data_IF_628767025231
#
_entry.id   IF_628767025231
#
_cell.length_a   1.000
_cell.length_b   1.000
_cell.length_c   1.000
_cell.angle_alpha   90.00
_cell.angle_beta   90.00
_cell.angle_gamma   90.00
#
_symmetry.space_group_name_H-M   'P 1'
#
loop_
_entity.id
_entity.type
_entity.pdbx_description
1 polymer ?
#
# COMPACT_ATOMS: atom_id res chain seq x y z
N UNK A 1 32.28 -5.33 18.27
CA UNK A 1 31.85 -4.32 17.42
C UNK A 1 31.88 -5.02 15.93
N UNK A 2 30.74 -4.05 15.50
CA UNK A 2 30.45 -4.60 14.06
C UNK A 2 31.14 -3.62 13.54
N UNK A 3 31.37 -3.70 11.31
CA UNK A 3 31.03 -2.80 10.54
C UNK A 3 30.16 -2.01 9.94
N UNK A 4 30.23 -0.96 9.77
CA UNK A 4 28.75 -0.38 9.58
C UNK A 4 28.28 -1.17 7.75
N UNK A 5 28.97 -2.04 6.93
CA UNK A 5 28.68 -2.99 6.29
C UNK A 5 28.41 -4.14 6.69
N UNK A 6 28.69 -4.39 7.77
CA UNK A 6 28.36 -5.82 8.57
C UNK A 6 26.92 -6.21 8.44
N UNK A 7 26.34 -7.62 8.02
CA UNK A 7 24.68 -7.61 7.97
C UNK A 7 24.21 -7.71 9.34
N UNK A 8 22.99 -6.72 8.60
CA UNK A 8 21.93 -7.22 10.41
C UNK A 8 21.20 -7.92 10.20
N UNK A 9 20.48 -7.67 9.08
CA UNK A 9 19.09 -9.09 9.28
C UNK A 9 19.02 -9.18 7.48
N UNK A 10 18.42 -10.00 7.31
CA UNK A 10 17.94 -10.61 6.15
C UNK A 10 16.69 -11.27 5.71
N UNK A 11 15.57 -10.17 4.95
CA UNK A 11 14.31 -10.42 5.47
C UNK A 11 13.19 -10.94 4.12
N UNK A 12 12.96 -12.04 4.24
CA UNK A 12 12.36 -12.71 2.63
C UNK A 12 10.90 -11.72 2.50
N UNK A 13 10.92 -11.93 1.10
CA UNK A 13 9.73 -11.07 0.75
C UNK A 13 9.13 -11.74 -0.31
N UNK A 14 8.04 -11.97 -1.01
CA UNK A 14 7.10 -12.37 -1.96
C UNK A 14 7.82 -12.36 -3.00
N UNK A 15 8.14 -12.81 -3.84
CA UNK A 15 8.70 -12.23 -5.03
C UNK A 15 8.35 -12.35 -6.37
N UNK A 16 7.93 -11.76 -7.27
CA UNK A 16 6.73 -12.47 -8.42
C UNK A 16 6.95 -13.44 -9.22
N UNK A 17 8.30 -13.91 -8.62
CA UNK A 17 9.07 -15.38 -9.87
C UNK A 17 8.79 -16.37 -9.03
N UNK A 18 7.75 -16.51 -7.67
CA UNK A 18 7.72 -17.36 -6.77
C UNK A 18 8.64 -18.20 -6.18
N UNK A 19 9.69 -17.69 -5.84
CA UNK A 19 10.76 -17.99 -5.06
C UNK A 19 11.09 -16.72 -4.34
N UNK A 20 10.59 -16.77 -2.97
CA UNK A 20 11.15 -15.91 -1.77
C UNK A 20 12.64 -15.32 -1.90
N UNK A 21 12.68 -13.75 -1.74
CA UNK A 21 13.79 -12.88 -1.91
C UNK A 21 14.72 -13.09 -0.49
N UNK A 22 15.92 -13.02 0.00
CA UNK A 22 15.95 -12.67 1.22
C UNK A 22 16.50 -10.99 1.05
N UNK A 23 15.86 -10.59 1.58
CA UNK A 23 16.28 -8.80 1.75
C UNK A 23 17.48 -8.26 2.25
N UNK A 24 19.00 -7.61 1.96
CA UNK A 24 19.64 -8.31 3.20
C UNK A 24 20.08 -6.48 3.20
N UNK A 25 19.76 -6.25 4.90
CA UNK A 25 20.12 -4.79 5.36
C UNK A 25 21.61 -4.88 5.98
N UNK A 26 22.35 -4.11 6.03
CA UNK A 26 24.13 -3.79 6.46
C UNK A 26 23.31 -2.59 8.11
N UNK A 27 24.43 -2.82 8.88
CA UNK A 27 24.24 -1.90 10.37
C UNK A 27 23.99 -0.48 10.10
N UNK A 28 25.28 0.01 9.72
CA UNK A 28 25.12 1.50 10.05
C UNK A 28 24.21 2.35 8.60
N UNK A 29 24.55 2.33 7.41
CA UNK A 29 23.53 3.18 6.81
C UNK A 29 21.56 2.76 6.90
N UNK A 30 21.17 1.36 7.62
CA UNK A 30 20.19 0.82 7.61
C UNK A 30 19.94 1.80 9.32
N UNK A 31 20.78 1.89 10.70
CA UNK A 31 20.23 2.40 11.41
C UNK A 31 20.29 3.83 11.67
N UNK A 32 20.79 4.37 10.46
CA UNK A 32 21.16 5.79 10.30
C UNK A 32 19.56 6.25 9.58
N UNK A 33 19.24 5.65 8.72
CA UNK A 33 18.01 6.21 7.95
C UNK A 33 16.87 5.70 8.86
N UNK A 34 16.77 5.13 9.38
CA UNK A 34 15.22 4.70 10.37
C UNK A 34 15.66 5.43 11.52
N UNK A 35 16.82 5.96 11.90
CA UNK A 35 16.62 6.40 13.14
C UNK A 35 16.13 7.88 12.90
N UNK A 36 16.39 8.17 11.73
CA UNK A 36 16.54 9.94 11.31
C UNK A 36 14.73 9.87 11.05
N UNK A 37 14.16 8.74 10.24
CA UNK A 37 12.77 8.97 9.85
C UNK A 37 12.00 8.86 10.93
N UNK A 38 12.82 7.98 11.42
CA UNK A 38 11.70 7.90 13.25
C UNK A 38 11.14 9.26 13.80
N UNK A 39 12.19 9.41 14.04
CA UNK A 39 12.72 10.67 14.64
C UNK A 39 11.81 11.98 14.14
N UNK A 40 12.06 12.59 12.56
CA UNK A 40 11.44 13.19 11.53
C UNK A 40 10.03 13.04 11.56
N UNK A 41 9.71 11.73 10.96
CA UNK A 41 8.46 11.96 10.26
C UNK A 41 7.62 11.61 11.68
N UNK A 42 7.70 11.40 12.40
CA UNK A 42 7.03 10.67 13.66
C UNK A 42 7.00 12.09 14.63
N UNK A 43 7.92 12.67 14.29
CA UNK A 43 8.22 13.79 15.24
C UNK A 43 8.29 13.54 16.90
N UNK A 44 9.21 12.23 16.87
CA UNK A 44 8.89 11.86 18.25
C UNK A 44 9.96 12.93 19.67
N UNK A 45 9.27 12.43 20.16
CA UNK A 45 9.54 13.33 21.81
C UNK A 45 9.34 12.44 22.93
N UNK A 46 10.13 12.81 24.07
CA UNK A 46 10.68 12.23 24.57
C UNK A 46 9.20 11.45 26.03
N UNK A 47 8.24 11.73 25.83
CA UNK A 47 7.05 11.60 26.37
C UNK A 47 6.30 11.19 25.45
N UNK A 48 6.80 10.28 24.08
CA UNK A 48 5.47 9.87 23.43
C UNK A 48 5.47 8.13 24.33
N UNK A 49 3.92 7.46 24.21
CA UNK A 49 3.52 6.89 23.95
C UNK A 49 3.56 6.16 22.13
N UNK A 50 4.48 5.80 21.31
CA UNK A 50 4.38 5.10 19.89
C UNK A 50 3.64 3.68 19.64
N UNK A 51 2.89 3.50 19.22
CA UNK A 51 2.62 2.50 18.79
C UNK A 51 2.41 2.21 17.04
N UNK A 52 3.35 1.29 16.53
CA UNK A 52 2.85 0.58 15.18
C UNK A 52 2.43 -0.71 15.43
N UNK A 53 1.32 -0.77 14.66
CA UNK A 53 0.49 -1.86 14.58
C UNK A 53 0.62 -3.17 13.89
N UNK A 54 1.96 -2.70 13.11
CA UNK A 54 2.40 -4.00 12.24
C UNK A 54 3.08 -4.79 12.96
N UNK A 55 3.24 -6.61 12.37
CA UNK A 55 3.79 -7.68 13.10
C UNK A 55 5.25 -7.30 12.71
N UNK A 56 5.81 -7.42 13.10
CA UNK A 56 7.16 -7.72 13.60
C UNK A 56 7.98 -8.66 12.13
N UNK A 57 6.97 -9.57 11.87
CA UNK A 57 7.61 -10.66 10.95
C UNK A 57 7.94 -9.79 9.45
N UNK A 58 7.22 -8.67 9.47
CA UNK A 58 7.10 -7.25 8.21
C UNK A 58 8.25 -6.39 8.69
N UNK A 59 8.70 -5.80 7.42
CA UNK A 59 9.71 -4.44 7.55
C UNK A 59 9.57 -3.10 8.57
N UNK A 60 7.83 -3.36 8.36
CA UNK A 60 7.62 -1.85 9.14
C UNK A 60 7.97 -2.44 10.82
N UNK A 61 7.85 -3.57 11.35
CA UNK A 61 8.14 -4.36 12.62
C UNK A 61 9.44 -3.79 12.83
N UNK A 62 10.38 -4.12 11.87
CA UNK A 62 11.90 -4.03 11.61
C UNK A 62 12.22 -2.99 12.48
N UNK A 63 11.78 -1.84 11.10
CA UNK A 63 12.04 -0.34 11.17
C UNK A 63 11.45 0.26 12.02
N UNK A 64 10.14 0.30 12.33
CA UNK A 64 9.35 1.18 13.14
C UNK A 64 8.52 0.32 14.36
N UNK A 65 8.96 -0.37 14.87
CA UNK A 65 8.56 -0.90 16.38
C UNK A 65 9.99 -1.57 16.75
N UNK A 66 10.92 -2.05 16.17
CA UNK A 66 12.37 -2.18 17.05
C UNK A 66 13.27 -1.34 16.97
N UNK A 67 14.03 -1.21 15.29
CA UNK A 67 15.10 -0.11 15.46
C UNK A 67 14.98 1.25 15.33
N UNK A 68 14.40 2.08 14.80
CA UNK A 68 14.00 3.19 15.01
C UNK A 68 13.42 3.88 15.74
N UNK A 69 12.45 3.24 16.65
CA UNK A 69 11.98 4.22 18.03
C UNK A 69 13.01 3.84 19.01
N UNK A 70 13.47 2.34 19.03
CA UNK A 70 14.58 2.46 20.40
C UNK A 70 15.96 2.80 20.35
N UNK A 71 16.41 3.02 18.98
CA UNK A 71 17.65 3.91 18.80
C UNK A 71 16.86 5.69 19.26
N UNK A 72 16.24 5.54 19.11
CA UNK A 72 15.59 7.29 19.82
C UNK A 72 15.35 7.34 20.93
N UNK A 73 15.27 5.93 21.31
CA UNK A 73 14.92 6.24 23.24
C UNK A 73 13.26 5.94 23.33
N UNK A 74 12.30 6.01 22.31
CA UNK A 74 11.19 6.00 22.86
C UNK A 74 10.45 5.20 23.25
N UNK A 75 9.32 4.73 23.87
CA UNK A 75 8.61 4.36 24.47
C UNK A 75 7.48 3.09 23.81
N UNK A 76 7.96 2.26 22.98
CA UNK A 76 7.18 1.56 22.22
C UNK A 76 6.32 0.56 22.64
N UNK A 77 5.01 0.89 22.19
CA UNK A 77 3.65 -0.38 22.52
C UNK A 77 3.90 -1.24 21.56
N UNK A 78 3.95 -2.38 22.03
CA UNK A 78 3.89 -3.46 21.60
C UNK A 78 2.91 -4.59 21.56
N UNK A 79 1.51 -4.94 20.84
CA UNK A 79 0.50 -5.74 20.91
C UNK A 79 0.37 -6.51 20.18
N UNK A 80 0.13 -7.87 21.06
CA UNK A 80 -0.38 -9.16 20.81
C UNK A 80 -1.54 -9.36 20.66
N UNK A 81 -2.02 -9.43 19.42
CA UNK A 81 -3.60 -9.57 19.13
C UNK A 81 -4.33 -9.25 17.87
N UNK A 82 -5.63 -9.22 17.92
CA UNK A 82 -6.02 -8.94 16.36
C UNK A 82 -7.03 -7.69 16.98
N UNK A 83 -7.03 -6.65 16.27
CA UNK A 83 -7.88 -5.52 16.55
C UNK A 83 -9.45 -6.04 16.85
N UNK A 84 -10.33 -7.02 16.94
CA UNK A 84 -11.53 -7.43 16.79
C UNK A 84 -11.71 -7.66 17.73
N UNK A 85 -10.82 -8.37 18.69
CA UNK A 85 -10.94 -9.36 19.88
C UNK A 85 -10.31 -8.37 21.39
N UNK A 86 -11.29 -8.52 22.59
CA UNK A 86 -12.64 -9.25 22.36
C UNK A 86 -13.70 -8.62 21.19
N UNK A 87 -13.91 -7.27 21.00
CA UNK A 87 -14.38 -6.95 20.66
C UNK A 87 -13.33 -5.50 19.47
N UNK A 88 -14.36 -4.82 18.53
CA UNK A 88 -14.43 -4.20 18.16
C UNK A 88 -13.63 -2.78 18.47
N UNK A 89 -13.66 -2.84 19.73
CA UNK A 89 -13.22 -1.60 20.49
C UNK A 89 -11.93 -1.43 20.97
N UNK A 90 -11.27 -2.92 20.75
CA UNK A 90 -10.12 -3.56 21.20
C UNK A 90 -9.14 -2.20 21.22
N UNK A 91 -8.58 -1.47 20.08
CA UNK A 91 -7.65 -0.62 19.93
C UNK A 91 -7.56 0.52 20.66
N UNK A 92 -8.64 1.27 20.50
CA UNK A 92 -9.39 2.44 21.35
C UNK A 92 -9.05 2.09 22.68
N UNK A 93 -9.59 0.99 23.31
CA UNK A 93 -9.60 0.91 24.71
C UNK A 93 -7.71 0.65 25.10
N UNK A 94 -7.29 0.43 24.01
CA UNK A 94 -5.88 0.08 24.36
C UNK A 94 -4.68 1.69 24.15
N UNK A 95 -5.25 2.91 23.12
CA UNK A 95 -5.25 3.76 23.34
C UNK A 95 -5.49 4.79 24.53
N UNK A 96 -6.71 4.67 24.75
CA UNK A 96 -7.17 5.44 26.05
C UNK A 96 -6.39 5.05 27.17
N UNK A 97 -6.54 3.76 27.43
CA UNK A 97 -5.58 3.16 28.51
C UNK A 97 -3.94 3.24 28.99
N UNK A 98 -3.67 3.42 28.02
CA UNK A 98 -1.83 3.47 27.68
C UNK A 98 -1.55 5.15 27.43
N UNK A 99 -2.74 6.10 27.34
CA UNK A 99 -1.90 7.04 26.45
C UNK A 99 -1.51 7.49 25.35
N UNK A 100 -1.61 6.41 24.42
CA UNK A 100 -0.90 6.07 23.43
C UNK A 100 -0.79 7.63 22.47
N UNK A 101 -0.08 8.06 21.85
CA UNK A 101 0.59 9.42 21.57
C UNK A 101 0.76 9.71 19.95
N UNK A 102 0.73 8.44 19.43
CA UNK A 102 1.58 8.24 17.88
C UNK A 102 0.69 6.40 17.96
N UNK A 103 0.14 6.98 16.57
CA UNK A 103 -0.69 5.57 15.98
C UNK A 103 -0.59 5.43 14.35
N UNK A 104 0.62 4.37 14.34
CA UNK A 104 0.58 4.13 13.03
C UNK A 104 0.36 2.63 12.70
N UNK A 105 -0.51 2.61 11.64
CA UNK A 105 -1.52 1.20 10.94
C UNK A 105 -0.97 1.43 9.74
N UNK A 106 -1.84 0.21 9.07
CA UNK A 106 -2.08 0.18 7.61
C UNK A 106 -3.47 0.36 7.13
N UNK A 107 -3.80 0.95 5.89
CA UNK A 107 -4.81 1.57 5.64
C UNK A 107 -5.99 -0.21 5.22
N UNK A 108 -5.49 -1.16 5.42
CA UNK A 108 -6.87 -1.85 5.29
C UNK A 108 -7.00 -1.97 6.75
N UNK A 109 -6.37 -1.51 7.79
CA UNK A 109 -7.24 -1.74 8.94
C UNK A 109 -7.90 -0.30 9.62
N UNK A 110 -7.31 0.55 8.89
CA UNK A 110 -8.33 1.32 8.82
C UNK A 110 -9.92 1.29 8.02
N UNK A 111 -9.83 1.11 6.96
CA UNK A 111 -10.97 0.22 6.43
C UNK A 111 -11.94 -0.10 6.71
N UNK A 112 -11.34 -1.45 7.81
CA UNK A 112 -12.02 -2.52 8.49
C UNK A 112 -12.76 -1.43 9.73
N UNK A 113 -12.06 -0.49 10.38
CA UNK A 113 -12.52 0.52 11.31
C UNK A 113 -13.65 1.49 10.83
N UNK A 114 -13.35 1.64 9.95
CA UNK A 114 -14.35 2.15 8.93
C UNK A 114 -15.90 1.22 8.55
N UNK A 115 -15.53 0.47 8.55
CA UNK A 115 -16.68 -0.58 7.78
C UNK A 115 -16.91 -1.09 9.42
N UNK A 116 -16.73 -1.19 10.68
CA UNK A 116 -17.07 -1.64 11.51
C UNK A 116 -17.85 -0.03 12.45
N UNK A 117 -17.70 1.20 11.69
CA UNK A 117 -18.61 2.29 12.39
C UNK A 117 -17.76 2.95 13.29
N UNK A 118 -18.13 4.38 13.68
CA UNK A 118 -17.86 5.37 14.27
C UNK A 118 -18.21 5.04 16.18
N UNK A 119 -19.15 4.24 15.83
CA UNK A 119 -19.76 3.90 17.30
C UNK A 119 -18.83 3.20 18.01
N UNK A 120 -17.21 2.78 17.57
CA UNK A 120 -16.75 1.67 18.14
C UNK A 120 -15.51 3.20 19.04
N UNK A 121 -14.90 3.79 18.21
CA UNK A 121 -14.08 4.77 18.78
C UNK A 121 -14.46 5.77 19.11
N UNK A 122 -16.33 5.99 19.42
CA UNK A 122 -16.49 7.20 20.07
C UNK A 122 -16.67 7.02 21.54
N UNK A 123 -16.66 5.36 21.59
CA UNK A 123 -16.82 5.13 23.31
C UNK A 123 -15.49 5.33 24.11
N UNK A 124 -14.63 6.12 23.15
CA UNK A 124 -13.18 6.08 24.34
C UNK A 124 -12.38 7.12 23.76
N UNK A 125 -11.66 7.98 24.80
CA UNK A 125 -10.89 8.68 25.11
C UNK A 125 -9.70 8.81 23.95
N UNK A 126 -9.27 9.29 23.04
CA UNK A 126 -8.47 9.23 22.00
C UNK A 126 -7.57 10.71 21.92
N UNK A 127 -7.64 11.77 23.05
CA UNK A 127 -7.23 13.13 23.11
C UNK A 127 -6.12 13.13 22.96
N UNK A 128 -5.54 12.11 23.51
CA UNK A 128 -3.68 11.46 23.78
C UNK A 128 -3.27 11.67 22.51
N UNK A 129 -3.73 11.07 21.31
CA UNK A 129 -3.11 10.93 19.72
C UNK A 129 -3.29 12.67 19.43
N UNK A 130 -1.83 12.95 19.10
CA UNK A 130 -1.16 13.83 18.60
C UNK A 130 -0.87 13.82 17.28
N UNK A 131 -0.33 12.29 16.63
CA UNK A 131 -0.47 11.83 15.09
C UNK A 131 -0.66 10.56 14.48
N UNK A 132 -1.23 10.76 13.92
CA UNK A 132 -1.36 9.53 13.23
C UNK A 132 -0.20 8.97 11.77
N UNK A 133 -0.75 7.74 11.52
CA UNK A 133 0.61 7.49 10.58
C UNK A 133 -0.07 5.95 9.73
N UNK A 134 -0.05 6.24 7.96
CA UNK A 134 -0.16 5.17 7.43
C UNK A 134 0.61 4.44 6.82
N UNK A 135 0.70 3.35 6.59
CA UNK A 135 1.28 2.10 5.76
C UNK A 135 1.46 1.15 5.01
N UNK A 136 1.85 1.00 4.19
CA UNK A 136 2.36 -0.52 3.65
C UNK A 136 1.22 -0.69 2.06
N UNK A 137 0.40 0.35 1.84
CA UNK A 137 -0.49 0.36 0.89
C UNK A 137 -0.88 1.78 0.52
N UNK A 138 -1.24 2.35 -0.84
CA UNK A 138 -1.98 3.40 -1.05
C UNK A 138 -3.36 3.09 -0.32
N UNK A 139 -3.64 4.58 0.48
CA UNK A 139 -5.02 4.82 1.12
C UNK A 139 -5.60 5.98 -0.07
N UNK A 140 -7.17 5.73 0.14
CA UNK A 140 -8.14 6.23 -0.74
C UNK A 140 -8.30 7.39 -0.09
N UNK A 141 -8.99 8.46 -0.82
CA UNK A 141 -8.87 9.96 -0.07
C UNK A 141 -9.80 9.51 1.19
N UNK A 142 -10.87 9.11 1.04
CA UNK A 142 -12.31 8.85 1.82
C UNK A 142 -11.70 8.12 3.23
N UNK A 143 -10.89 6.90 3.21
CA UNK A 143 -10.31 6.54 4.23
C UNK A 143 -9.80 7.45 4.89
N UNK A 144 -8.54 8.35 4.20
CA UNK A 144 -7.79 8.86 4.41
C UNK A 144 -8.83 10.30 5.48
N UNK A 145 -9.86 10.28 5.02
CA UNK A 145 -10.67 11.79 5.95
C UNK A 145 -11.07 10.74 6.79
N UNK A 146 -12.10 9.74 6.81
CA UNK A 146 -12.38 9.11 8.21
C UNK A 146 -11.60 8.94 9.27
N UNK A 147 -10.21 8.88 8.33
CA UNK A 147 -9.09 8.93 10.05
C UNK A 147 -8.64 9.72 10.41
N UNK A 148 -8.66 11.19 9.87
CA UNK A 148 -8.61 12.25 10.47
C UNK A 148 -9.45 12.67 11.09
N UNK A 149 -10.77 12.46 10.71
CA UNK A 149 -11.64 12.98 11.67
C UNK A 149 -12.48 12.18 12.88
N UNK A 150 -12.70 10.74 12.50
CA UNK A 150 -12.92 9.87 13.75
C UNK A 150 -11.94 9.43 14.55
N UNK A 151 -10.96 9.31 14.23
CA UNK A 151 -9.63 8.65 15.18
C UNK A 151 -8.67 10.16 15.58
N UNK A 152 -8.85 10.98 14.73
CA UNK A 152 -7.68 12.27 14.92
C UNK A 152 -8.14 13.26 15.78
N UNK A 153 -10.09 13.16 15.36
CA UNK A 153 -10.61 14.36 15.83
C UNK A 153 -10.28 15.64 14.89
N UNK A 154 -10.11 15.35 13.80
CA UNK A 154 -9.30 16.55 13.03
C UNK A 154 -8.15 17.99 13.77
N UNK A 155 -7.57 16.75 14.63
CA UNK A 155 -6.41 17.33 14.82
C UNK A 155 -4.85 17.04 15.34
N UNK A 156 -4.94 15.58 14.50
CA UNK A 156 -4.11 14.99 14.31
C UNK A 156 -3.59 14.83 12.77
N UNK A 157 -2.36 15.26 12.63
CA UNK A 157 -1.82 14.96 10.59
C UNK A 157 -1.54 13.85 10.85
N UNK A 158 -1.90 13.37 9.01
CA UNK A 158 -1.71 11.71 9.36
C UNK A 158 -0.59 11.77 8.28
N UNK A 159 0.74 11.15 8.71
CA UNK A 159 1.88 10.60 7.96
C UNK A 159 1.97 9.37 6.88
N UNK A 160 0.97 9.63 5.50
CA UNK A 160 1.01 8.56 4.63
C UNK A 160 2.50 8.37 4.19
N UNK A 161 3.06 7.40 4.35
CA UNK A 161 4.40 7.04 4.58
C UNK A 161 4.67 5.51 3.34
N UNK A 162 5.13 6.22 2.05
CA UNK A 162 5.59 5.52 1.25
C UNK A 162 7.27 4.65 1.31
N UNK A 163 7.27 3.60 0.92
CA UNK A 163 8.55 2.78 1.23
C UNK A 163 8.48 1.04 1.32
N UNK A 164 9.66 0.72 0.84
CA UNK A 164 9.83 -0.94 1.29
C UNK A 164 10.45 -2.04 1.78
N UNK A 165 10.38 -2.62 1.74
CA UNK A 165 11.51 -3.58 2.26
C UNK A 165 13.20 -3.72 1.88
N UNK A 166 12.96 -3.16 0.40
CA UNK A 166 14.04 -2.95 -0.01
C UNK A 166 14.69 -1.54 0.33
N UNK A 167 13.90 -0.33 0.92
CA UNK A 167 14.51 0.48 0.83
C UNK A 167 14.32 0.67 2.40
N UNK A 168 14.51 0.10 3.29
CA UNK A 168 14.75 0.29 4.76
C UNK A 168 14.16 0.68 5.72
N UNK A 169 13.57 1.69 5.18
CA UNK A 169 12.72 3.11 5.85
C UNK A 169 12.37 3.69 4.95
N UNK A 170 11.61 4.82 5.61
CA UNK A 170 10.48 5.75 4.79
C UNK A 170 11.39 6.56 3.65
N UNK A 171 10.36 6.79 2.56
CA UNK A 171 11.32 7.46 1.11
C UNK A 171 10.59 8.75 0.83
N UNK A 172 9.29 8.90 1.18
CA UNK A 172 8.31 9.46 0.38
C UNK A 172 7.09 9.67 1.06
N UNK A 173 6.66 10.94 1.94
CA UNK A 173 6.55 11.19 3.37
C UNK A 173 5.66 12.72 3.60
N UNK A 174 5.06 13.24 4.17
CA UNK A 174 4.86 14.64 4.70
C UNK A 174 5.61 14.58 5.70
N UNK A 175 6.32 15.90 6.22
CA UNK A 175 7.18 15.94 7.79
C UNK A 175 6.06 16.90 8.25
N UNK A 176 5.32 16.56 9.77
CA UNK A 176 4.71 16.91 10.29
C UNK A 176 5.05 18.27 10.98
N UNK A 177 3.86 19.54 10.92
CA UNK A 177 4.35 20.85 10.64
C UNK A 177 5.49 22.07 10.06
N UNK A 178 5.57 20.73 8.39
CA UNK A 178 6.25 21.27 7.18
C UNK A 178 5.62 21.51 6.39
N UNK A 179 5.08 19.67 6.14
CA UNK A 179 4.32 19.73 4.74
C UNK A 179 2.67 19.81 5.02
N UNK A 180 2.08 20.08 3.70
CA UNK A 180 0.28 20.39 4.17
C UNK A 180 0.15 18.82 3.05
N UNK A 181 -0.93 18.47 3.65
CA UNK A 181 -1.00 16.84 3.17
C UNK A 181 -2.16 17.44 2.25
N UNK A 182 -2.11 16.67 1.51
CA UNK A 182 -3.41 16.03 0.50
C UNK A 182 -3.94 14.49 0.30
N UNK A 183 -5.19 14.48 0.68
CA UNK A 183 -5.91 13.15 0.91
C UNK A 183 -5.07 11.92 -0.04
N UNK A 184 -4.60 11.03 0.16
CA UNK A 184 -4.03 9.76 -0.50
C UNK A 184 -2.60 9.97 -1.36
N UNK A 185 -2.11 11.21 -1.10
CA UNK A 185 -0.83 11.64 -1.46
C UNK A 185 0.24 11.11 -0.22
N UNK A 186 1.42 10.37 -0.73
CA UNK A 186 2.89 10.41 0.00
C UNK A 186 3.40 11.81 0.00
N UNK A 187 2.87 12.81 -0.59
CA UNK A 187 3.62 14.38 -0.84
C UNK A 187 5.08 14.46 -1.44
N UNK A 188 5.78 14.24 -0.53
CA UNK A 188 7.27 14.94 -1.30
C UNK A 188 8.27 14.01 -0.64
N UNK A 189 9.84 13.64 -1.27
CA UNK A 189 10.75 12.84 -0.77
C UNK A 189 11.35 13.01 0.52
N UNK A 190 11.49 12.32 1.17
CA UNK A 190 12.41 12.27 2.82
C UNK A 190 13.59 12.90 2.60
N UNK A 191 13.88 14.01 3.43
CA UNK A 191 15.05 14.79 3.35
C UNK A 191 15.98 13.71 3.26
N UNK A 192 17.38 13.86 1.43
CA UNK A 192 18.33 12.88 1.74
C UNK A 192 17.81 12.21 0.45
N UNK A 193 16.55 11.60 0.01
CA UNK A 193 16.20 10.67 -0.97
C UNK A 193 15.75 11.99 -1.79
N UNK A 194 16.21 11.00 -3.30
CA UNK A 194 16.12 11.97 -4.45
C UNK A 194 15.08 10.76 -5.07
N UNK A 195 13.79 11.56 -5.53
CA UNK A 195 13.06 10.61 -6.20
C UNK A 195 12.75 11.04 -7.56
N UNK A 196 12.30 10.50 -8.59
CA UNK A 196 11.76 11.26 -10.21
C UNK A 196 10.84 10.44 -10.74
N UNK A 197 10.03 10.41 -11.94
CA UNK A 197 8.80 10.11 -12.61
C UNK A 197 9.58 9.82 -13.69
N UNK A 198 10.36 8.61 -14.14
CA UNK A 198 10.91 8.50 -14.94
C UNK A 198 9.87 6.87 -16.48
N UNK A 199 10.00 7.90 -17.74
CA UNK A 199 9.89 6.51 -18.75
C UNK A 199 10.25 5.65 -18.78
N UNK A 200 9.87 5.00 -20.54
CA UNK A 200 11.09 3.76 -20.41
C UNK A 200 12.32 3.98 -20.87
N UNK A 201 12.24 5.13 -20.68
CA UNK A 201 13.49 5.73 -22.21
C UNK A 201 14.47 6.46 -20.60
N UNK A 202 13.89 6.49 -19.56
CA UNK A 202 14.99 7.08 -18.52
C UNK A 202 14.45 8.81 -18.40
N UNK A 203 13.35 8.91 -19.35
CA UNK A 203 13.31 10.57 -19.13
C UNK A 203 12.35 11.07 -18.13
N UNK A 204 12.53 11.94 -17.43
CA UNK A 204 11.22 12.80 -16.73
C UNK A 204 10.19 12.85 -16.81
N UNK A 205 9.03 12.84 -16.31
CA UNK A 205 7.44 12.44 -16.67
C UNK A 205 7.08 13.14 -15.76
N UNK A 206 5.47 13.29 -15.53
CA UNK A 206 4.55 14.12 -14.58
C UNK A 206 3.87 12.27 -13.76
N UNK A 207 3.74 11.36 -14.87
CA UNK A 207 3.26 10.39 -14.98
C UNK A 207 3.81 9.47 -15.15
N UNK A 208 4.49 8.12 -14.31
CA UNK A 208 5.58 7.42 -14.95
C UNK A 208 6.15 6.36 -13.93
N UNK A 209 7.38 5.28 -13.86
CA UNK A 209 7.55 4.77 -13.05
C UNK A 209 8.62 5.31 -12.26
N UNK A 210 7.93 5.37 -10.90
CA UNK A 210 8.83 5.83 -9.75
C UNK A 210 10.14 5.11 -9.98
N UNK A 211 10.79 6.55 -9.47
CA UNK A 211 12.73 5.92 -10.04
C UNK A 211 13.45 6.76 -8.30
N UNK A 212 14.61 6.33 -7.79
CA UNK A 212 15.38 6.75 -6.66
C UNK A 212 16.45 6.76 -7.32
N UNK A 213 16.93 7.97 -7.70
CA UNK A 213 18.16 8.36 -8.61
C UNK A 213 19.38 8.52 -8.19
N UNK A 214 19.12 8.56 -6.58
CA UNK A 214 20.76 8.62 -6.00
C UNK A 214 20.86 7.48 -4.70
N UNK A 215 21.83 6.84 -4.51
CA UNK A 215 21.65 5.94 -3.33
C UNK A 215 21.26 6.81 -2.32
N UNK A 216 20.58 6.00 -0.84
CA UNK A 216 20.29 6.64 0.35
C UNK A 216 20.72 5.67 1.53
N UNK A 217 21.41 5.92 2.84
CA UNK A 217 22.06 4.99 3.84
C UNK A 217 20.87 3.44 3.95
N UNK A 218 19.63 3.43 3.84
CA UNK A 218 19.10 2.65 4.25
C UNK A 218 18.86 1.61 3.21
N UNK A 219 19.00 1.73 1.67
CA UNK A 219 19.00 1.11 0.63
C UNK A 219 19.28 -0.63 1.40
N UNK A 220 18.55 -1.97 0.80
CA UNK A 220 19.31 -2.93 0.38
C UNK A 220 20.78 -2.93 -0.10
N UNK A 221 21.25 -4.05 -0.06
CA UNK A 221 22.96 -4.09 -0.11
C UNK A 221 23.21 -5.25 -1.12
N UNK A 222 22.06 -6.03 -1.34
CA UNK A 222 21.90 -7.36 -1.97
C UNK A 222 20.55 -7.99 -1.60
N UNK A 223 20.67 -9.46 -2.39
CA UNK A 223 19.10 -10.87 -2.07
C UNK A 223 20.21 -11.49 -1.87
N UNK A 224 20.12 -12.36 -0.87
CA UNK A 224 20.93 -13.64 -0.15
C UNK A 224 20.83 -14.39 -0.94
N UNK A 225 22.28 -14.60 -1.04
CA UNK A 225 22.92 -15.80 -2.10
C UNK A 225 22.46 -15.42 -3.61
N UNK A 226 22.06 -14.28 -3.84
CA UNK A 226 21.68 -13.93 -5.31
C UNK A 226 21.67 -12.55 -5.78
N UNK A 227 22.84 -11.98 -5.94
CA UNK A 227 23.69 -10.73 -6.23
C UNK A 227 23.05 -10.13 -7.53
N UNK A 228 23.06 -11.53 -8.74
CA UNK A 228 22.27 -11.23 -9.81
C UNK A 228 20.84 -11.06 -10.35
N UNK A 229 20.20 -11.33 -9.25
CA UNK A 229 18.78 -10.83 -8.94
C UNK A 229 18.38 -9.70 -8.19
N UNK A 230 19.57 -9.49 -7.52
CA UNK A 230 19.91 -7.75 -7.15
C UNK A 230 19.90 -6.63 -8.28
N UNK A 231 20.70 -7.31 -9.36
CA UNK A 231 21.05 -6.18 -10.02
C UNK A 231 19.74 -6.20 -11.16
N UNK A 232 19.57 -7.43 -12.05
CA UNK A 232 18.65 -7.37 -12.64
C UNK A 232 17.01 -6.80 -12.35
N UNK A 233 16.59 -7.15 -10.83
CA UNK A 233 15.30 -6.61 -10.39
C UNK A 233 15.28 -5.19 -9.95
N UNK A 234 16.21 -4.31 -9.54
CA UNK A 234 16.17 -2.74 -9.22
C UNK A 234 17.47 -2.00 -10.17
N UNK A 235 18.38 -2.34 -10.87
CA UNK A 235 19.23 -2.05 -11.51
C UNK A 235 18.89 -1.81 -12.84
N UNK A 236 18.66 -3.02 -13.43
CA UNK A 236 18.52 -3.05 -15.29
C UNK A 236 17.79 -1.89 -15.81
N UNK A 237 16.75 -1.86 -15.68
CA UNK A 237 15.75 -0.96 -16.08
C UNK A 237 16.66 0.70 -16.77
N UNK A 238 17.28 1.08 -15.85
CA UNK A 238 18.10 2.10 -15.89
C UNK A 238 19.22 2.22 -15.48
N UNK A 239 20.22 2.97 -16.23
CA UNK A 239 21.91 3.21 -15.31
C UNK A 239 21.63 3.88 -14.72
N UNK A 240 22.59 3.39 -13.37
CA UNK A 240 22.51 4.05 -12.06
C UNK A 240 21.19 4.47 -11.30
N UNK A 241 20.57 4.47 -11.61
CA UNK A 241 18.59 4.57 -10.97
C UNK A 241 18.05 3.19 -10.32
N UNK A 242 18.15 3.09 -9.17
CA UNK A 242 16.90 2.58 -8.76
C UNK A 242 15.58 2.26 -8.76
N UNK A 243 15.60 0.85 -9.44
CA UNK A 243 14.10 1.13 -9.50
C UNK A 243 12.83 0.32 -8.57
N UNK A 244 12.18 0.62 -7.70
CA UNK A 244 11.45 0.12 -7.05
C UNK A 244 10.19 -0.58 -7.52
N UNK A 245 9.75 -0.72 -8.81
CA UNK A 245 8.50 -1.59 -9.30
C UNK A 245 7.27 -0.74 -8.67
N UNK A 246 7.05 0.22 -8.55
CA UNK A 246 5.98 1.31 -8.12
C UNK A 246 5.91 2.27 -9.55
N UNK A 247 4.33 2.92 -9.72
CA UNK A 247 4.15 3.38 -10.37
C UNK A 247 3.85 4.83 -9.71
N UNK A 248 3.68 5.90 -10.24
CA UNK A 248 3.49 7.66 -9.81
C UNK A 248 2.96 8.73 -10.73
N UNK A 249 2.40 9.10 -9.82
CA UNK A 249 2.07 10.85 -10.45
C UNK A 249 2.87 11.88 -9.59
N UNK A 250 2.90 12.82 -10.41
CA UNK A 250 3.90 14.05 -9.81
C UNK A 250 2.61 15.28 -10.25
N UNK A 251 2.26 15.75 -9.13
CA UNK A 251 1.23 17.46 -9.05
C UNK A 251 1.64 18.33 -9.60
N UNK A 252 1.41 19.55 -9.82
CA UNK A 252 1.72 20.49 -9.90
C UNK A 252 2.74 21.47 -8.68
N UNK A 253 2.10 20.20 -7.43
CA UNK A 253 3.09 21.23 -6.08
C UNK A 253 3.87 20.26 -6.06
N UNK A 254 4.14 19.65 -6.84
CA UNK A 254 5.17 18.49 -6.91
C UNK A 254 4.93 17.21 -5.78
N UNK A 255 4.03 16.90 -5.51
CA UNK A 255 3.38 15.96 -4.80
C UNK A 255 3.32 14.57 -5.27
N UNK A 256 3.99 13.61 -4.75
CA UNK A 256 3.94 12.08 -5.22
C UNK A 256 2.87 11.54 -4.86
N UNK A 257 1.55 10.81 -5.90
CA UNK A 257 0.56 9.74 -5.92
C UNK A 257 1.00 8.58 -6.15
N UNK A 258 1.15 7.88 -4.79
CA UNK A 258 1.97 5.99 -5.55
C UNK A 258 0.47 5.44 -5.74
N UNK A 259 0.37 5.29 -7.09
CA UNK A 259 -0.51 4.20 -7.82
C UNK A 259 -0.53 2.83 -7.42
N UNK A 260 0.71 2.41 -7.11
CA UNK A 260 0.60 0.66 -6.75
C UNK A 260 1.57 0.17 -7.26
N UNK A 261 2.05 -1.28 -7.49
CA UNK A 261 3.28 -1.81 -8.28
C UNK A 261 2.56 -1.47 -10.23
N UNK A 262 3.92 -1.41 -10.21
CA UNK A 262 3.86 -1.46 -12.09
C UNK A 262 3.06 -2.57 -12.86
N UNK A 263 3.31 -3.57 -11.82
CA UNK A 263 2.77 -4.55 -12.18
C UNK A 263 1.61 -4.84 -12.47
N UNK A 264 0.83 -4.17 -11.44
CA UNK A 264 -0.29 -3.84 -11.27
C UNK A 264 -1.07 -2.40 -12.00
N UNK A 265 -0.41 -2.03 -12.93
CA UNK A 265 -0.47 -0.55 -13.50
C UNK A 265 -1.21 -0.49 -14.83
N UNK A 266 -2.35 -0.20 -15.39
CA UNK A 266 -2.87 -0.77 -16.82
C UNK A 266 -2.13 0.27 -17.77
N UNK A 267 -1.60 -0.16 -18.85
CA UNK A 267 -1.47 0.90 -20.18
C UNK A 267 -2.30 0.57 -20.92
N UNK A 268 -3.20 1.81 -21.02
CA UNK A 268 -4.86 1.28 -21.85
C UNK A 268 -4.92 2.61 -22.74
N UNK A 269 -4.31 2.36 -23.97
CA UNK A 269 -4.14 3.17 -25.25
C UNK A 269 -3.09 4.31 -25.07
N UNK A 270 -1.99 3.77 -24.15
CA UNK A 270 -0.70 4.92 -23.96
C UNK A 270 -1.25 5.73 -22.72
N UNK A 271 -2.44 5.44 -21.59
CA UNK A 271 -2.42 5.94 -20.49
C UNK A 271 -2.47 5.09 -19.28
N UNK A 272 -1.30 5.57 -18.63
CA UNK A 272 -1.18 4.77 -17.22
C UNK A 272 -2.11 5.00 -16.44
N UNK A 273 -2.87 4.05 -16.21
CA UNK A 273 -4.11 3.49 -14.92
C UNK A 273 -3.77 2.95 -13.77
N UNK A 274 -4.08 3.39 -12.64
CA UNK A 274 -3.67 2.56 -11.30
C UNK A 274 -4.91 1.72 -11.26
N UNK A 275 -4.69 0.39 -11.00
CA UNK A 275 -5.51 -0.41 -11.12
C UNK A 275 -6.68 0.04 -9.84
N UNK A 276 -6.02 0.48 -8.81
CA UNK A 276 -6.38 0.92 -7.23
C UNK A 276 -7.62 2.19 -7.70
N UNK A 277 -7.56 2.68 -8.38
CA UNK A 277 -7.71 4.39 -8.73
C UNK A 277 -9.28 3.79 -9.13
N UNK A 278 -9.70 2.65 -10.43
CA UNK A 278 -10.66 2.04 -11.23
C UNK A 278 -12.11 1.49 -10.08
N UNK A 279 -10.40 0.60 -8.64
CA UNK A 279 -11.34 0.07 -7.72
C UNK A 279 -11.98 0.89 -6.92
N UNK A 280 -11.42 2.07 -6.59
CA UNK A 280 -11.98 3.32 -5.98
C UNK A 280 -13.00 4.20 -6.34
N UNK A 281 -12.96 4.21 -7.56
CA UNK A 281 -14.14 4.69 -8.29
C UNK A 281 -15.45 3.38 -8.30
N UNK A 282 -15.31 2.25 -8.37
CA UNK A 282 -16.16 1.52 -8.14
C UNK A 282 -16.64 1.23 -6.73
N UNK A 283 -15.84 1.64 -5.46
CA UNK A 283 -16.53 1.34 -4.06
C UNK A 283 -16.98 2.02 -3.87
N UNK A 284 -16.52 3.40 -4.31
CA UNK A 284 -17.66 4.68 -4.16
C UNK A 284 -18.66 4.14 -4.31
N UNK A 285 -19.27 3.41 -5.49
CA UNK A 285 -20.95 3.05 -6.16
C UNK A 285 -21.78 2.41 -4.74
N UNK A 286 -22.98 2.95 -4.24
CA UNK A 286 -23.60 2.41 -3.11
C UNK A 286 -23.84 1.05 -3.44
N UNK A 287 -24.26 0.60 -4.65
CA UNK A 287 -23.74 -1.04 -4.35
C UNK A 287 -23.03 -1.74 -4.87
N UNK A 288 -22.06 -1.56 -4.64
CA UNK A 288 -20.39 -2.13 -4.46
C UNK A 288 -19.72 -2.45 -3.07
N UNK A 289 -19.34 -3.50 -2.64
CA UNK A 289 -18.44 -3.89 -1.30
C UNK A 289 -17.73 -3.91 -1.45
N UNK A 290 -16.93 -4.20 -2.53
CA UNK A 290 -15.23 -4.38 -2.73
C UNK A 290 -15.34 -4.73 -4.59
N UNK A 291 -13.92 -4.28 -4.74
CA UNK A 291 -13.45 -4.07 -6.21
C UNK A 291 -11.80 -4.82 -6.56
N UNK A 292 -12.15 -5.50 -7.33
CA UNK A 292 -10.31 -5.91 -7.65
C UNK A 292 -10.70 -5.44 -9.21
N UNK A 293 -9.57 -4.61 -10.12
CA UNK A 293 -9.38 -4.61 -11.70
C UNK A 293 -7.97 -5.01 -11.80
N UNK A 294 -8.07 -5.59 -12.63
CA UNK A 294 -6.87 -6.38 -13.86
C UNK A 294 -6.45 -6.15 -15.28
N UNK A 295 -5.93 -5.56 -15.89
CA UNK A 295 -5.51 -5.42 -17.79
C UNK A 295 -6.12 -6.67 -18.13
N UNK A 296 -6.29 -7.25 -19.03
CA UNK A 296 -6.34 -7.68 -20.04
C UNK A 296 -5.57 -7.58 -21.18
N UNK A 297 -4.94 -8.53 -22.20
CA UNK A 297 -4.69 -8.16 -23.55
C UNK A 297 -6.00 -7.65 -24.65
N UNK A 298 -5.85 -6.34 -24.64
CA UNK A 298 -6.37 -5.73 -26.38
C UNK A 298 -5.92 -5.97 -27.32
N UNK A 299 -6.01 -5.83 -28.17
CA UNK A 299 -5.80 -5.35 -29.69
C UNK A 299 -5.49 -3.80 -30.29
N UNK A 300 -6.55 -3.32 -30.17
CA UNK A 300 -6.36 -1.98 -30.06
C UNK A 300 -5.82 -0.89 -29.14
N UNK A 301 -5.84 -1.11 -27.60
CA UNK A 301 -5.82 -0.59 -26.77
C UNK A 301 -4.19 -0.83 -25.92
N UNK A 302 -3.70 -2.00 -26.27
CA UNK A 302 -2.75 -2.81 -25.89
C UNK A 302 -3.08 -3.55 -24.12
N UNK A 303 -4.07 -2.85 -23.63
CA UNK A 303 -4.42 -3.42 -22.64
C UNK A 303 -5.88 -2.64 -22.49
N UNK A 304 -7.22 -3.79 -22.02
CA UNK A 304 -8.35 -3.30 -21.45
C UNK A 304 -8.44 -3.35 -19.74
N UNK A 305 -9.55 -2.92 -19.31
CA UNK A 305 -9.50 -2.49 -18.11
C UNK A 305 -10.84 -4.14 -18.00
N UNK A 306 -10.52 -4.96 -16.79
CA UNK A 306 -11.46 -5.82 -16.24
C UNK A 306 -11.73 -5.64 -15.02
N UNK A 307 -12.37 -5.63 -14.34
CA UNK A 307 -13.31 -5.72 -13.10
C UNK A 307 -13.90 -6.62 -12.60
N UNK A 308 -13.58 -7.33 -10.97
CA UNK A 308 -13.84 -7.99 -10.56
C UNK A 308 -14.76 -7.18 -9.49
N UNK A 309 -16.12 -7.28 -9.47
CA UNK A 309 -16.93 -6.77 -8.33
C UNK A 309 -17.98 -7.31 -7.35
N UNK A 310 -18.01 -7.24 -6.18
CA UNK A 310 -18.74 -8.10 -5.12
C UNK A 310 -19.86 -6.80 -4.67
N UNK A 311 -20.72 -7.30 -5.21
CA UNK A 311 -21.87 -6.24 -4.41
C UNK A 311 -22.33 -6.47 -2.73
N UNK A 312 -23.20 -5.28 -2.79
CA UNK A 312 -23.97 -5.49 -1.42
C UNK A 312 -24.61 -6.48 -0.86
N UNK A 313 -24.88 -7.23 0.20
CA UNK A 313 -26.45 -7.91 0.25
C UNK A 313 -27.44 -7.19 -0.33
N UNK A 314 -28.45 -8.23 -0.89
CA UNK A 314 -29.84 -7.22 -1.17
C UNK A 314 -29.73 -7.13 -2.66
N UNK A 315 -28.30 -6.58 -3.64
CA UNK A 315 -28.42 -5.97 -4.72
C UNK A 315 -28.40 -6.97 -5.55
N UNK A 316 -29.07 -6.65 -6.86
CA UNK A 316 -29.39 -8.08 -7.98
C UNK A 316 -28.34 -7.49 -8.76
N UNK A 317 -28.46 -8.08 -10.00
CA UNK A 317 -26.89 -8.51 -10.79
C UNK A 317 -27.99 -8.29 -11.82
N UNK A 318 -28.04 -6.83 -12.54
CA UNK A 318 -28.70 -6.86 -13.37
C UNK A 318 -27.27 -5.80 -14.66
N UNK A 319 -27.73 -6.21 -16.15
CA UNK A 319 -27.12 -5.44 -17.06
C UNK A 319 -27.23 -3.88 -16.93
N UNK A 320 -28.27 -3.48 -16.38
CA UNK A 320 -28.46 -1.71 -16.19
C UNK A 320 -27.38 -1.74 -14.94
N UNK A 321 -26.86 -2.26 -13.65
CA UNK A 321 -26.38 -2.15 -12.98
C UNK A 321 -24.65 -1.97 -13.61
N UNK A 322 -24.40 -3.03 -14.48
CA UNK A 322 -23.66 -2.87 -15.20
C UNK A 322 -22.60 -1.63 -16.00
N UNK A 323 -23.63 -0.93 -16.69
CA UNK A 323 -24.31 0.08 -17.09
C UNK A 323 -23.66 0.96 -16.91
N UNK A 324 -24.33 1.37 -15.25
CA UNK A 324 -24.28 2.36 -14.21
C UNK A 324 -23.00 2.22 -13.20
N UNK A 325 -22.57 1.47 -13.35
CA UNK A 325 -21.00 1.07 -13.07
C UNK A 325 -20.21 1.45 -13.71
N UNK A 326 -19.89 1.15 -15.02
CA UNK A 326 -18.67 1.40 -16.13
C UNK A 326 -19.00 3.12 -16.17
N UNK A 327 -20.35 3.77 -16.01
CA UNK A 327 -20.76 5.22 -16.42
C UNK A 327 -20.02 5.93 -15.01
N UNK A 328 -20.16 5.22 -13.86
CA UNK A 328 -19.70 5.74 -12.75
C UNK A 328 -18.15 6.15 -12.71
N UNK A 329 -17.39 5.05 -12.95
CA UNK A 329 -15.68 5.06 -13.09
C UNK A 329 -15.94 6.27 -14.24
N UNK A 330 -16.78 6.26 -15.40
CA UNK A 330 -16.12 7.44 -16.81
C UNK A 330 -16.67 8.39 -15.83
N UNK A 331 -17.33 9.27 -14.95
CA UNK A 331 -17.63 9.90 -14.59
C UNK A 331 -16.69 10.30 -13.23
N UNK A 332 -15.88 9.32 -12.90
CA UNK A 332 -14.97 10.19 -11.52
C UNK A 332 -13.94 10.31 -12.14
N UNK A 333 -13.01 9.04 -13.17
CA UNK A 333 -11.83 9.30 -13.43
C UNK A 333 -11.43 9.58 -14.87
N UNK A 334 -12.77 9.11 -15.34
CA UNK A 334 -12.68 9.59 -17.18
C UNK A 334 -13.13 8.64 -18.01
N UNK A 335 -13.36 8.82 -19.25
CA UNK A 335 -13.83 7.87 -20.68
C UNK A 335 -12.44 7.00 -20.55
N UNK A 336 -11.49 7.00 -20.49
CA UNK A 336 -10.39 6.20 -20.83
C UNK A 336 -9.98 4.98 -19.44
N UNK A 337 -10.89 5.50 -18.43
CA UNK A 337 -10.89 4.34 -17.74
C UNK A 337 -11.91 3.53 -17.56
N UNK A 338 -12.81 3.59 -18.45
CA UNK A 338 -14.06 2.80 -18.29
C UNK A 338 -13.78 0.96 -18.47
N UNK A 339 -14.11 0.28 -17.77
CA UNK A 339 -13.73 -1.33 -17.64
C UNK A 339 -14.30 -1.68 -18.78
N UNK A 340 -13.66 -2.14 -19.60
CA UNK A 340 -14.80 -2.88 -20.75
C UNK A 340 -15.42 -4.06 -20.65
N UNK A 341 -14.79 -5.06 -19.67
CA UNK A 341 -15.66 -6.30 -18.37
C UNK A 341 -15.97 -5.96 -16.90
N UNK A 342 -16.97 -5.94 -17.02
CA UNK A 342 -17.37 -5.99 -15.23
C UNK A 342 -17.67 -7.40 -14.55
N UNK A 343 -17.30 -8.26 -13.95
CA UNK A 343 -17.46 -9.27 -13.65
C UNK A 343 -18.02 -9.26 -12.29
N UNK A 344 -18.65 -10.45 -12.11
CA UNK A 344 -19.47 -10.25 -10.72
C UNK A 344 -19.19 -11.12 -10.22
N UNK A 345 -18.88 -11.51 -8.88
CA UNK A 345 -18.27 -12.45 -8.14
C UNK A 345 -19.04 -12.12 -6.98
N UNK A 346 -18.97 -13.16 -5.94
CA UNK A 346 -19.34 -13.37 -4.43
C UNK A 346 -18.46 -13.16 -3.73
N UNK A 347 -17.01 -13.17 -3.75
CA UNK A 347 -16.23 -13.08 -3.37
C UNK A 347 -15.12 -12.76 -4.21
N UNK A 348 -13.65 -12.09 -3.75
CA UNK A 348 -12.63 -11.78 -4.17
C UNK A 348 -11.66 -12.73 -3.88
N UNK A 349 -10.57 -14.02 -4.95
CA UNK A 349 -9.40 -14.59 -4.05
C UNK A 349 -8.59 -14.12 -3.16
N UNK A 350 -8.36 -14.03 -2.21
CA UNK A 350 -7.95 -13.74 -1.21
C UNK A 350 -6.96 -14.73 -0.70
N UNK A 351 -5.57 -14.25 -0.35
CA UNK A 351 -4.87 -15.37 0.59
C UNK A 351 -5.16 -14.98 2.43
N UNK A 352 -4.67 -15.78 3.09
CA UNK A 352 -5.09 -15.78 4.83
C UNK A 352 -4.77 -14.76 5.28
N UNK A 353 -3.68 -13.52 4.87
CA UNK A 353 -3.71 -12.29 4.90
C UNK A 353 -4.89 -11.24 4.63
N UNK A 354 -5.95 -11.60 4.18
CA UNK A 354 -6.46 -11.07 3.25
C UNK A 354 -6.46 -10.32 2.02
N UNK A 355 -4.75 -10.49 1.82
CA UNK A 355 -4.83 -9.67 0.03
C UNK A 355 -5.22 -10.12 -1.00
N UNK A 356 -5.89 -9.47 -1.97
CA UNK A 356 -6.31 -10.13 -3.03
C UNK A 356 -4.84 -10.40 -4.06
N UNK A 357 -5.35 -11.68 -4.76
CA UNK A 357 -4.36 -12.17 -5.48
C UNK A 357 -4.72 -11.92 -6.97
N UNK A 358 -4.78 -10.66 -7.34
CA UNK A 358 -5.18 -10.21 -8.70
C UNK A 358 -4.23 -11.08 -10.11
N UNK A 359 -3.15 -11.72 -9.41
CA UNK A 359 -2.38 -12.78 -10.88
C UNK A 359 -3.60 -13.42 -11.31
N UNK A 360 -4.59 -14.28 -10.43
CA UNK A 360 -5.31 -15.08 -10.55
C UNK A 360 -6.40 -14.68 -11.57
N UNK A 361 -7.11 -13.28 -11.02
CA UNK A 361 -7.79 -12.97 -11.51
C UNK A 361 -7.59 -12.42 -13.02
N UNK A 362 -6.55 -11.63 -13.58
CA UNK A 362 -5.89 -11.81 -14.62
C UNK A 362 -5.30 -12.98 -15.89
N UNK A 363 -5.42 -13.90 -14.95
CA UNK A 363 -5.53 -15.57 -15.73
C UNK A 363 -6.89 -15.84 -16.27
N UNK A 364 -7.70 -15.38 -15.34
CA UNK A 364 -9.35 -15.80 -15.27
C UNK A 364 -8.91 -14.98 -16.73
N UNK A 365 -8.97 -13.20 -16.72
CA UNK A 365 -9.80 -12.64 -17.33
C UNK A 365 -9.19 -12.44 -19.06
N UNK A 366 -7.69 -13.28 -18.90
CA UNK A 366 -7.21 -13.47 -20.33
C UNK A 366 -7.21 -14.89 -20.85
N UNK A 367 -8.27 -15.80 -20.11
CA UNK A 367 -8.72 -16.92 -20.55
C UNK A 367 -7.08 -18.22 -20.39
N UNK A 368 -6.55 -18.01 -19.23
CA UNK A 368 -5.30 -18.39 -18.73
C UNK A 368 -5.63 -19.94 -17.96
N UNK A 369 -4.88 -20.93 -18.17
CA UNK A 369 -4.41 -21.63 -17.18
C UNK A 369 -4.37 -20.87 -15.73
N UNK A 370 -4.96 -21.41 -14.56
CA UNK A 370 -4.61 -20.63 -13.18
C UNK A 370 -4.09 -21.00 -12.42
N UNK A 371 -2.76 -20.46 -12.23
CA UNK A 371 -1.71 -20.98 -11.34
C UNK A 371 -1.75 -21.46 -9.88
N UNK A 372 -0.55 -21.27 -9.14
CA UNK A 372 -0.93 -22.33 -7.65
C UNK A 372 -1.98 -21.36 -7.17
N UNK A 373 -2.90 -22.14 -6.63
CA UNK A 373 -3.77 -21.69 -5.60
C UNK A 373 -3.73 -21.81 -4.17
N UNK A 374 -2.40 -22.18 -3.64
CA UNK A 374 -2.23 -23.14 -2.19
C UNK A 374 -2.54 -22.47 -1.65
N UNK A 375 -2.54 -20.72 -1.29
CA UNK A 375 -2.46 -19.79 -0.46
C UNK A 375 -3.37 -18.90 -0.35
N UNK A 376 -4.62 -19.40 -0.74
CA UNK A 376 -6.05 -18.76 -0.85
C UNK A 376 -6.30 -19.34 0.36
N UNK A 377 -6.93 -18.48 1.04
CA UNK A 377 -7.88 -18.77 2.15
C UNK A 377 -9.54 -19.40 1.43
N UNK A 378 -9.98 -19.14 0.61
CA UNK A 378 -10.75 -20.49 -0.28
C UNK A 378 -10.44 -20.86 -1.62
N UNK A 379 -10.10 -21.81 -1.92
CA UNK A 379 -9.91 -21.92 -3.01
C UNK A 379 -11.17 -22.13 -4.36
N UNK A 380 -11.95 -22.91 -3.29
CA UNK A 380 -13.53 -22.96 -4.63
C UNK A 380 -13.55 -21.46 -5.13
N UNK A 381 -13.29 -20.66 -5.01
CA UNK A 381 -13.56 -19.01 -5.47
C UNK A 381 -13.00 -19.12 -6.77
N UNK A 382 -11.93 -19.41 -6.93
CA UNK A 382 -11.14 -19.59 -8.31
C UNK A 382 -12.43 -20.99 -9.11
N UNK A 383 -12.33 -21.68 -9.02
CA UNK A 383 -13.15 -22.12 -9.66
C UNK A 383 -14.77 -21.90 -9.64
N UNK A 384 -15.30 -21.27 -8.96
CA UNK A 384 -16.45 -20.80 -9.79
C UNK A 384 -16.09 -19.18 -10.46
N UNK A 385 -15.58 -18.83 -10.32
CA UNK A 385 -14.94 -17.67 -11.75
C UNK A 385 -14.29 -18.85 -12.83
N UNK A 386 -13.89 -19.39 -12.87
CA UNK A 386 -13.52 -20.51 -14.07
C UNK A 386 -14.60 -20.60 -14.47
N UNK A 387 -15.60 -21.16 -14.05
CA UNK A 387 -16.69 -21.47 -14.34
C UNK A 387 -17.54 -20.38 -15.15
N UNK A 388 -17.76 -19.20 -14.51
CA UNK A 388 -18.52 -18.24 -15.23
C UNK A 388 -17.66 -17.44 -16.48
N UNK A 389 -16.29 -17.81 -16.77
CA UNK A 389 -15.45 -17.05 -17.79
C UNK A 389 -15.36 -18.47 -18.56
N UNK A 390 -14.89 -19.21 -18.40
CA UNK A 390 -14.10 -20.60 -19.22
C UNK A 390 -15.06 -21.03 -20.48
N UNK A 391 -16.04 -20.13 -20.80
CA UNK A 391 -16.27 -20.66 -22.31
C UNK A 391 -15.43 -20.16 -23.35
#
# INVERSE_FOLDING_TARGET
KMDAEDVLYILYTSGTTGKPKGVVHTTGGYLTHVYATSKLVFDLKDSDMYWCTADVGWVTGHSYIVYGPLANGATVFMYEGAPDWPDRGRFWKLVQKYGVTIFYTAPTAIRAFMRWGTEWPEQYDLSSLRLLGTVGEPINPEAWMWYHEHIGGERCPIVDTWWQTETGGIMITPLPGITATKPGSATVPFPGVTADLLNDDGESVSAGYLAITKPWPGMLRTVWGDDERFRETYWSKWDDTYFPGDGAKRDDDGYFWILGRVDDVLNVAGHRIGTMEVESALVDHPAVAEAAVVGKADELKGQAIAAFVTLKEGVDITETLKEELTDHVAEKIGAIAKPEAIIFTAELPKTRSGKIMRRLLKDIAEGRAVGDTTTLADPTVVEKLKKQYGE
#
